data_IF_892201887424
#
_entry.id   IF_892201887424
#
_cell.length_a   1.000
_cell.length_b   1.000
_cell.length_c   1.000
_cell.angle_alpha   90.00
_cell.angle_beta   90.00
_cell.angle_gamma   90.00
#
_symmetry.space_group_name_H-M   'P 1'
#
loop_
_entity.id
_entity.type
_entity.pdbx_description
1 polymer ?
#
# COMPACT_ATOMS: atom_id res chain seq x y z
N UNK A 1 27.17 10.39 -4.79
CA UNK A 1 27.27 11.81 -5.37
C UNK A 1 25.83 12.25 -4.37
N UNK A 2 25.65 13.42 -4.28
CA UNK A 2 24.46 13.67 -3.21
C UNK A 2 23.74 14.67 -4.18
N UNK A 3 22.72 14.07 -3.64
CA UNK A 3 20.99 14.37 -4.34
C UNK A 3 20.31 14.97 -3.39
N UNK A 4 19.81 16.66 -4.19
CA UNK A 4 19.15 17.31 -3.28
C UNK A 4 17.78 17.09 -3.47
N UNK A 5 16.38 16.73 -2.64
CA UNK A 5 15.19 17.11 -2.72
C UNK A 5 14.56 17.19 -1.93
N UNK A 6 13.44 18.20 -1.49
CA UNK A 6 12.59 18.89 -0.81
C UNK A 6 11.44 17.86 -0.97
N UNK A 7 11.16 17.09 -1.95
CA UNK A 7 10.25 16.33 -2.07
C UNK A 7 10.98 14.60 -2.43
N UNK A 8 10.05 13.65 -1.49
CA UNK A 8 10.91 12.48 -2.04
C UNK A 8 10.12 11.58 -3.38
N UNK A 9 8.95 12.52 -3.73
CA UNK A 9 8.06 12.13 -4.97
C UNK A 9 8.80 12.29 -6.33
N UNK A 10 9.45 13.54 -5.74
CA UNK A 10 9.81 14.15 -6.92
C UNK A 10 11.89 13.34 -7.08
N UNK A 11 11.74 13.23 -6.16
CA UNK A 11 13.61 12.49 -5.93
C UNK A 11 13.79 11.47 -6.55
N UNK A 12 12.69 10.60 -6.17
CA UNK A 12 13.03 8.93 -5.68
C UNK A 12 13.35 8.63 -7.22
N UNK A 13 12.66 8.65 -8.14
CA UNK A 13 13.20 8.42 -9.87
C UNK A 13 14.46 9.05 -10.52
N UNK A 14 14.90 10.06 -9.54
CA UNK A 14 16.27 10.60 -10.62
C UNK A 14 17.57 9.54 -9.42
N UNK A 15 17.52 9.13 -8.25
CA UNK A 15 18.33 8.43 -7.45
C UNK A 15 19.17 7.71 -8.22
N UNK A 16 20.20 7.34 -7.88
CA UNK A 16 21.53 6.09 -8.47
C UNK A 16 21.81 5.40 -7.13
N UNK A 17 21.81 4.08 -7.17
CA UNK A 17 22.33 3.04 -6.18
C UNK A 17 23.77 3.45 -5.46
N UNK A 18 24.37 3.60 -4.17
CA UNK A 18 24.94 4.23 -3.53
C UNK A 18 25.06 5.98 -3.46
N UNK A 19 23.66 6.84 -3.71
CA UNK A 19 23.94 8.21 -3.64
C UNK A 19 24.00 8.47 -2.21
N UNK A 20 24.08 9.82 -2.03
CA UNK A 20 23.65 10.61 -0.41
C UNK A 20 22.38 10.85 -0.59
N UNK A 21 21.46 11.05 -0.08
CA UNK A 21 20.19 11.59 0.04
C UNK A 21 19.91 12.28 0.99
N UNK A 22 19.74 13.91 0.38
CA UNK A 22 19.27 15.10 1.46
C UNK A 22 18.08 15.47 1.00
N UNK A 23 16.99 15.46 2.57
CA UNK A 23 15.40 15.74 2.05
C UNK A 23 15.44 16.73 3.20
N UNK A 24 14.15 17.40 2.67
CA UNK A 24 13.62 18.14 3.87
C UNK A 24 12.42 18.04 4.15
N UNK A 25 11.62 16.74 4.89
CA UNK A 25 10.68 16.39 5.03
C UNK A 25 10.51 15.70 6.39
N UNK A 26 10.01 16.48 7.40
CA UNK A 26 9.63 16.07 8.83
C UNK A 26 8.52 14.38 8.61
N UNK A 27 8.70 13.93 9.38
CA UNK A 27 7.81 12.70 9.90
C UNK A 27 7.24 11.79 8.30
N UNK A 28 8.53 11.41 7.64
CA UNK A 28 8.88 10.59 6.96
C UNK A 28 7.62 9.33 7.09
N UNK A 29 6.57 9.19 6.09
CA UNK A 29 5.78 7.87 6.33
C UNK A 29 6.72 6.41 5.79
N UNK A 30 5.94 5.57 5.77
CA UNK A 30 6.58 4.23 5.61
C UNK A 30 6.40 3.50 3.45
N UNK A 31 5.56 5.15 3.27
CA UNK A 31 5.67 4.59 1.82
C UNK A 31 6.69 5.25 1.00
N UNK A 32 6.84 6.57 1.00
CA UNK A 32 7.85 7.09 0.81
C UNK A 32 9.26 6.82 1.59
N UNK A 33 9.24 6.60 2.66
CA UNK A 33 10.52 5.24 2.73
C UNK A 33 10.81 4.19 1.68
N UNK A 34 9.79 3.51 1.84
CA UNK A 34 10.15 1.90 0.93
C UNK A 34 10.28 2.39 -0.46
N UNK A 35 10.05 3.43 -0.75
CA UNK A 35 10.81 4.39 -2.23
C UNK A 35 12.02 4.42 -2.31
N UNK A 36 12.49 5.29 -1.31
CA UNK A 36 14.39 5.51 -0.82
C UNK A 36 14.83 4.18 -0.75
N UNK A 37 14.00 3.02 -0.21
CA UNK A 37 14.85 1.78 -0.19
C UNK A 37 15.03 1.16 -1.17
N UNK A 38 14.19 0.99 -2.34
CA UNK A 38 14.32 0.82 -4.05
C UNK A 38 15.41 1.53 -4.58
N UNK A 39 15.46 3.02 -4.20
CA UNK A 39 16.40 3.31 -4.69
C UNK A 39 18.26 3.25 -4.51
N UNK A 40 18.24 1.96 -3.02
CA UNK A 40 19.47 1.90 -2.31
C UNK A 40 20.42 2.79 -2.31
N UNK A 41 19.87 4.04 -1.87
CA UNK A 41 20.86 5.12 -1.06
C UNK A 41 21.84 4.67 -0.32
N UNK A 42 23.42 5.35 -0.35
CA UNK A 42 24.31 5.01 0.82
C UNK A 42 24.08 5.70 2.45
N UNK A 43 23.24 6.77 2.11
CA UNK A 43 22.65 7.57 3.57
C UNK A 43 21.61 8.02 3.01
N UNK A 44 20.89 8.84 4.06
CA UNK A 44 19.74 9.71 4.17
C UNK A 44 19.93 10.84 5.04
N UNK A 45 20.03 11.97 4.88
CA UNK A 45 20.29 13.55 5.56
C UNK A 45 19.27 13.79 5.41
N UNK A 46 18.68 14.14 6.33
CA UNK A 46 17.01 15.28 6.58
C UNK A 46 17.86 16.46 7.27
N UNK A 47 17.16 17.64 6.90
CA UNK A 47 17.55 18.90 6.70
C UNK A 47 16.67 19.20 8.42
N UNK A 48 15.51 18.57 8.30
CA UNK A 48 14.42 18.74 9.35
C UNK A 48 14.18 17.33 9.97
N UNK A 49 14.17 17.77 11.69
CA UNK A 49 14.00 15.90 12.47
C UNK A 49 13.09 15.23 11.53
N UNK A 50 13.83 13.72 11.64
CA UNK A 50 12.91 12.98 11.05
C UNK A 50 11.67 11.98 11.62
N UNK A 51 11.64 12.82 13.13
CA UNK A 51 10.41 12.94 13.67
C UNK A 51 10.27 13.99 14.95
N UNK A 52 9.32 14.99 14.08
CA UNK A 52 8.92 16.11 14.68
C UNK A 52 8.74 16.05 16.35
N UNK A 53 8.07 14.75 16.85
CA UNK A 53 7.49 14.25 17.91
C UNK A 53 6.00 14.59 18.26
N UNK A 54 5.02 14.86 17.38
CA UNK A 54 3.85 14.79 17.15
C UNK A 54 2.95 14.11 17.31
N UNK A 55 3.51 12.90 16.59
CA UNK A 55 2.86 11.71 16.54
C UNK A 55 3.96 10.80 16.50
N UNK A 56 4.07 9.51 16.09
CA UNK A 56 4.49 8.19 16.03
C UNK A 56 4.71 7.84 14.45
N UNK A 57 5.73 8.42 14.05
CA UNK A 57 5.96 7.76 12.35
C UNK A 57 7.09 6.46 12.09
N UNK A 58 6.55 5.67 10.92
CA UNK A 58 7.23 4.83 10.70
C UNK A 58 7.93 4.91 9.76
N UNK A 59 8.28 5.98 9.02
CA UNK A 59 9.44 5.95 7.45
C UNK A 59 10.84 5.70 8.49
N UNK A 60 11.08 6.40 9.33
CA UNK A 60 12.53 6.19 10.02
C UNK A 60 13.04 4.66 10.28
N UNK A 61 12.18 4.01 10.99
CA UNK A 61 12.25 2.50 11.15
C UNK A 61 12.54 2.00 9.72
N UNK A 62 11.47 2.05 9.07
CA UNK A 62 11.84 1.12 7.82
C UNK A 62 13.21 1.59 6.34
N UNK A 63 14.02 2.79 7.01
CA UNK A 63 15.10 2.83 6.31
C UNK A 63 15.90 2.37 7.19
N UNK A 64 16.17 2.05 8.36
CA UNK A 64 17.51 1.99 9.38
C UNK A 64 16.90 0.13 9.62
N UNK A 65 15.56 -0.71 9.32
CA UNK A 65 15.58 -2.07 9.08
C UNK A 65 16.53 -2.15 7.70
N UNK A 66 16.67 -1.58 6.65
CA UNK A 66 16.94 -1.77 5.48
C UNK A 66 18.54 -1.60 5.21
N UNK A 67 19.22 -0.80 6.37
CA UNK A 67 20.58 -0.98 6.61
C UNK A 67 21.03 0.54 5.82
N UNK A 68 20.15 1.08 5.95
CA UNK A 68 20.72 2.59 5.04
C UNK A 68 21.07 3.80 6.45
N UNK A 69 21.76 4.35 6.54
CA UNK A 69 22.52 5.42 7.49
C UNK A 69 21.68 6.70 7.30
N UNK A 70 21.26 6.93 8.58
CA UNK A 70 20.81 8.20 8.75
C UNK A 70 21.28 9.09 9.51
N UNK A 71 21.15 10.58 9.08
CA UNK A 71 21.45 11.74 9.70
C UNK A 71 20.13 12.87 9.61
N UNK A 72 20.54 13.81 10.50
CA UNK A 72 19.64 14.73 10.87
C UNK A 72 20.69 16.04 10.37
N UNK A 73 20.91 17.44 9.33
CA UNK A 73 21.23 18.43 9.64
C UNK A 73 21.25 18.52 10.52
N UNK A 74 22.91 18.94 11.26
CA UNK A 74 23.20 19.54 12.53
C UNK A 74 22.37 20.56 13.23
N UNK A 75 22.41 21.21 14.47
CA UNK A 75 21.77 21.84 15.26
C UNK A 75 21.95 23.50 15.19
N UNK A 76 22.51 23.56 14.04
CA UNK A 76 22.56 24.71 13.37
C UNK A 76 21.03 25.36 12.63
N UNK A 77 20.89 26.25 12.42
CA UNK A 77 19.45 26.65 11.50
C UNK A 77 19.99 26.92 9.88
N UNK A 78 20.87 26.28 9.54
CA UNK A 78 21.75 26.06 8.33
C UNK A 78 20.63 24.98 7.26
N UNK A 79 20.31 25.71 6.22
CA UNK A 79 19.08 24.84 5.17
C UNK A 79 20.44 24.51 4.32
N UNK A 80 20.63 23.24 4.54
CA UNK A 80 21.48 22.47 3.34
C UNK A 80 21.17 22.09 2.23
N UNK A 81 20.23 22.60 1.57
CA UNK A 81 19.68 22.70 0.07
C UNK A 81 20.47 24.12 -0.35
N UNK A 82 20.95 25.34 0.77
CA UNK A 82 21.02 26.33 0.49
C UNK A 82 23.29 26.20 -0.12
N UNK A 83 23.22 25.31 0.51
CA UNK A 83 25.23 25.04 0.90
C UNK A 83 25.61 23.92 0.20
N UNK A 84 24.77 22.96 -0.20
CA UNK A 84 25.63 21.71 -1.01
C UNK A 84 25.14 22.10 -1.88
N UNK A 85 25.61 21.14 -2.97
CA UNK A 85 25.50 21.48 -4.39
C UNK A 85 24.21 19.90 -5.12
N UNK A 86 23.32 19.71 -5.54
CA UNK A 86 22.96 18.81 -6.20
C UNK A 86 23.54 17.75 -7.59
N UNK A 87 24.32 16.60 -7.74
CA UNK A 87 25.16 15.90 -8.56
C UNK A 87 26.35 15.69 -8.32
N UNK A 88 26.96 16.69 -7.26
CA UNK A 88 28.27 16.39 -6.85
C UNK A 88 28.72 15.40 -6.59
N UNK A 89 30.15 15.09 -5.94
CA UNK A 89 30.39 13.92 -5.14
C UNK A 89 30.71 14.71 -4.03
N UNK A 90 30.06 13.59 -2.56
CA UNK A 90 29.98 14.22 -1.12
C UNK A 90 30.64 12.60 -0.31
N UNK A 91 31.52 12.79 0.64
CA UNK A 91 31.39 11.75 1.28
C UNK A 91 31.48 11.78 3.04
N UNK A 92 30.95 11.01 3.44
CA UNK A 92 30.41 11.01 4.60
C UNK A 92 31.51 10.44 5.73
N UNK A 93 32.00 10.86 6.68
CA UNK A 93 32.74 10.45 7.71
C UNK A 93 33.09 10.54 9.25
N UNK A 94 33.28 10.21 9.89
CA UNK A 94 32.80 10.23 11.68
C UNK A 94 31.42 11.40 11.58
N UNK A 95 30.11 11.22 10.84
CA UNK A 95 29.03 12.07 11.03
C UNK A 95 29.72 13.01 10.39
N UNK A 96 30.33 13.70 9.39
CA UNK A 96 30.77 14.44 8.65
C UNK A 96 30.54 14.71 7.06
N UNK A 97 29.60 15.34 6.36
CA UNK A 97 29.50 15.57 5.26
C UNK A 97 30.80 16.54 4.61
N UNK A 98 31.68 16.00 3.53
CA UNK A 98 32.39 16.99 2.97
C UNK A 98 31.63 16.77 1.43
N UNK A 99 31.51 18.04 0.99
CA UNK A 99 31.20 18.34 -0.34
C UNK A 99 31.63 19.29 -0.95
N UNK A 100 32.97 19.35 -1.90
CA UNK A 100 33.27 21.04 -2.41
C UNK A 100 33.97 21.73 -1.59
N UNK A 101 34.70 21.07 -0.42
CA UNK A 101 35.33 22.04 0.52
C UNK A 101 34.09 22.76 1.13
N UNK A 102 33.43 22.70 1.34
CA UNK A 102 31.81 22.54 2.09
C UNK A 102 32.01 21.84 3.09
N UNK A 103 32.36 21.59 4.63
CA UNK A 103 32.53 20.57 5.80
C UNK A 103 30.73 20.82 6.46
N UNK A 104 29.94 19.62 6.62
CA UNK A 104 28.82 19.77 7.61
C UNK A 104 28.98 19.03 8.91
N UNK A 105 28.36 19.29 9.64
CA UNK A 105 28.45 18.53 11.30
C UNK A 105 26.93 17.98 10.69
N UNK A 106 26.78 16.27 10.85
CA UNK A 106 25.87 15.59 10.80
C UNK A 106 25.29 15.10 11.98
N UNK A 107 24.22 14.90 12.59
CA UNK A 107 23.60 14.06 13.97
C UNK A 107 23.30 13.25 13.39
N UNK A 108 24.33 11.88 13.92
CA UNK A 108 23.63 10.38 13.60
C UNK A 108 22.52 9.98 13.95
N UNK A 109 21.37 9.56 13.55
CA UNK A 109 20.13 9.14 13.64
C UNK A 109 19.90 7.69 14.37
N UNK A 110 19.45 7.07 15.09
CA UNK A 110 19.89 5.69 14.94
C UNK A 110 18.81 4.73 15.69
N UNK A 111 18.62 3.73 15.88
CA UNK A 111 17.49 2.79 16.16
C UNK A 111 17.18 3.21 17.76
N UNK A 112 18.33 3.45 18.65
CA UNK A 112 18.52 4.02 20.36
C UNK A 112 17.11 5.29 20.03
N UNK A 113 17.79 6.21 19.39
CA UNK A 113 17.19 7.73 19.43
C UNK A 113 15.80 7.80 18.62
N UNK A 114 15.52 6.45 17.43
CA UNK A 114 14.49 6.42 17.20
C UNK A 114 13.31 5.85 18.44
N UNK A 115 13.94 4.68 19.11
CA UNK A 115 12.81 4.68 19.78
C UNK A 115 12.62 5.10 21.05
N UNK A 116 13.29 6.11 21.50
CA UNK A 116 13.24 7.56 22.55
C UNK A 116 12.39 8.76 21.96
N UNK A 117 12.57 8.94 20.71
CA UNK A 117 11.80 10.11 19.67
C UNK A 117 10.26 9.23 19.88
N UNK A 118 10.36 8.29 19.41
CA UNK A 118 8.65 7.49 19.67
C UNK A 118 8.44 7.39 20.58
N UNK A 119 8.55 7.06 21.79
CA UNK A 119 8.35 7.16 23.19
C UNK A 119 7.62 8.53 23.49
N UNK A 120 8.73 9.65 23.15
CA UNK A 120 8.12 10.81 23.47
C UNK A 120 6.89 11.24 22.77
N UNK A 121 7.02 10.78 21.29
CA UNK A 121 5.77 11.02 20.17
C UNK A 121 4.51 10.73 20.53
N UNK A 122 4.55 9.51 21.27
CA UNK A 122 3.45 8.65 21.77
C UNK A 122 2.76 9.72 22.99
N UNK A 123 3.72 10.15 23.68
CA UNK A 123 2.95 10.95 24.92
C UNK A 123 2.31 12.37 24.11
N UNK A 124 2.53 12.53 23.15
CA UNK A 124 1.66 13.73 22.66
C UNK A 124 0.84 13.08 21.85
N UNK A 125 0.78 12.12 21.51
CA UNK A 125 -0.80 11.46 20.97
C UNK A 125 -2.11 11.82 20.89
N UNK A 126 -2.49 12.50 22.14
CA UNK A 126 -3.77 12.68 23.05
C UNK A 126 -3.83 14.29 22.50
N UNK A 127 -2.98 15.38 21.89
CA UNK A 127 -2.81 16.19 21.31
C UNK A 127 -3.07 16.36 20.26
N UNK A 128 -2.37 15.17 19.20
CA UNK A 128 -2.59 14.98 18.03
C UNK A 128 -4.19 14.67 17.62
N UNK A 129 -4.85 13.81 18.37
CA UNK A 129 -5.80 13.17 18.43
C UNK A 129 -7.05 14.69 18.27
N UNK A 130 -6.56 15.45 19.31
CA UNK A 130 -7.74 16.41 19.59
C UNK A 130 -7.92 17.17 18.32
N UNK A 131 -6.87 17.34 17.99
CA UNK A 131 -6.79 18.80 16.56
C UNK A 131 -7.16 17.66 15.85
N UNK A 132 -7.01 16.22 15.66
CA UNK A 132 -7.79 15.40 14.51
C UNK A 132 -9.04 15.37 14.46
N UNK A 133 -9.64 15.34 15.75
CA UNK A 133 -10.95 16.03 16.05
C UNK A 133 -11.80 17.27 15.68
N UNK A 134 -10.73 17.91 16.33
CA UNK A 134 -11.55 19.49 16.05
C UNK A 134 -11.30 19.80 14.46
N UNK A 135 -10.78 19.05 13.88
CA UNK A 135 -10.42 19.65 12.26
C UNK A 135 -11.35 18.89 11.61
N UNK A 136 -11.53 17.28 11.78
CA UNK A 136 -12.50 16.90 11.37
C UNK A 136 -14.17 17.27 11.80
N UNK A 137 -14.39 17.50 13.09
CA UNK A 137 -15.75 18.16 13.46
C UNK A 137 -15.84 19.17 12.10
N UNK A 138 -14.91 20.57 12.12
CA UNK A 138 -15.03 21.75 11.14
C UNK A 138 -15.06 21.26 9.57
N UNK A 139 -14.67 20.07 8.77
CA UNK A 139 -14.84 19.63 7.91
C UNK A 139 -16.52 19.11 7.87
N UNK A 140 -16.70 18.62 8.88
CA UNK A 140 -18.15 18.10 8.67
C UNK A 140 -19.06 19.12 8.51
N UNK A 141 -18.83 20.56 9.54
CA UNK A 141 -19.82 21.54 9.20
C UNK A 141 -19.87 21.91 7.88
N UNK A 142 -18.96 21.60 6.43
CA UNK A 142 -19.27 21.77 5.59
C UNK A 142 -20.28 20.98 4.43
N UNK A 143 -21.69 21.59 3.98
CA UNK A 143 -22.20 20.92 3.32
C UNK A 143 -21.58 19.44 2.40
N UNK A 144 -20.86 19.59 1.82
CA UNK A 144 -20.25 18.78 1.11
C UNK A 144 -19.66 17.24 1.71
N UNK A 145 -19.38 17.84 2.83
CA UNK A 145 -18.51 16.62 3.84
C UNK A 145 -19.70 15.91 4.69
N UNK A 146 -20.90 16.32 4.93
CA UNK A 146 -22.35 16.10 5.69
C UNK A 146 -23.01 15.57 4.58
N UNK A 147 -22.83 15.94 3.21
CA UNK A 147 -23.90 14.66 1.88
C UNK A 147 -23.33 13.58 1.68
N UNK A 148 -21.94 13.54 2.17
CA UNK A 148 -21.36 12.29 1.67
C UNK A 148 -22.05 11.17 2.69
N UNK A 149 -22.26 11.76 3.70
CA UNK A 149 -22.25 10.65 5.03
C UNK A 149 -23.44 10.82 4.90
N UNK A 150 -25.05 11.37 4.54
CA UNK A 150 -26.20 11.56 4.69
C UNK A 150 -26.66 11.53 3.45
N UNK A 151 -26.67 11.92 2.45
CA UNK A 151 -26.70 11.81 1.07
C UNK A 151 -26.02 10.41 0.06
N UNK A 152 -27.15 9.87 -0.86
CA UNK A 152 -26.32 9.08 -1.39
C UNK A 152 -25.60 9.87 -2.68
N UNK A 153 -24.41 9.15 -2.71
CA UNK A 153 -23.30 10.03 -3.98
C UNK A 153 -23.96 9.86 -5.05
N UNK A 154 -23.65 10.29 -6.08
CA UNK A 154 -23.40 9.80 -7.43
C UNK A 154 -22.75 9.67 -8.38
N UNK A 155 -22.83 8.52 -8.48
CA UNK A 155 -22.06 7.34 -9.23
C UNK A 155 -21.79 6.92 -10.55
N UNK A 156 -20.96 6.96 -11.68
CA UNK A 156 -20.82 6.74 -12.89
C UNK A 156 -21.20 5.53 -13.14
N UNK A 157 -22.11 5.46 -13.72
CA UNK A 157 -22.51 3.97 -14.20
C UNK A 157 -21.46 3.17 -14.98
N UNK A 158 -21.25 1.45 -14.14
CA UNK A 158 -20.17 0.84 -14.40
C UNK A 158 -20.08 -0.07 -15.82
N UNK A 159 -20.00 -0.38 -16.42
CA UNK A 159 -20.15 -1.85 -17.35
C UNK A 159 -19.67 -2.75 -16.66
N UNK A 160 -19.20 -2.52 -15.28
CA UNK A 160 -18.49 -3.92 -14.36
C UNK A 160 -19.89 -3.64 -13.40
N UNK A 161 -20.64 -5.27 -13.25
CA UNK A 161 -21.17 -4.95 -11.94
C UNK A 161 -19.99 -5.67 -10.60
N UNK A 162 -21.11 -4.78 -9.93
CA UNK A 162 -20.41 -5.15 -8.74
C UNK A 162 -21.53 -5.11 -7.73
N UNK A 163 -22.75 -4.88 -8.24
CA UNK A 163 -23.98 -4.99 -6.98
C UNK A 163 -23.80 -6.44 -6.45
N UNK A 164 -24.41 -7.01 -4.95
CA UNK A 164 -24.26 -8.23 -4.73
C UNK A 164 -22.80 -8.89 -4.76
N UNK A 165 -21.73 -8.56 -5.09
CA UNK A 165 -20.60 -9.19 -5.12
C UNK A 165 -19.61 -8.91 -4.43
N UNK A 166 -18.25 -9.63 -4.06
CA UNK A 166 -17.48 -8.85 -3.40
C UNK A 166 -16.25 -8.13 -4.15
N UNK A 167 -16.20 -7.24 -3.80
CA UNK A 167 -15.44 -6.25 -4.81
C UNK A 167 -13.89 -6.02 -3.97
N UNK A 168 -12.55 -6.32 -4.73
CA UNK A 168 -11.18 -5.68 -4.05
C UNK A 168 -11.05 -4.58 -4.61
N UNK A 169 -10.64 -3.59 -3.83
CA UNK A 169 -10.33 -2.58 -3.90
C UNK A 169 -8.46 -2.65 -3.52
N UNK A 170 -7.76 -2.17 -4.70
CA UNK A 170 -6.18 -2.26 -4.39
C UNK A 170 -5.62 -1.10 -4.73
N UNK A 171 -4.87 -0.43 -3.28
CA UNK A 171 -4.24 0.59 -3.47
C UNK A 171 -2.84 0.69 -2.94
N UNK A 172 -1.57 1.77 -3.65
CA UNK A 172 -0.22 1.44 -3.40
C UNK A 172 0.12 1.89 -2.07
N UNK A 173 -0.38 1.05 -0.91
CA UNK A 173 -0.02 2.08 0.43
C UNK A 173 0.59 0.21 1.17
N UNK A 174 0.92 0.98 2.14
CA UNK A 174 2.11 0.00 3.06
C UNK A 174 1.94 -1.68 3.21
N UNK A 175 2.68 -2.87 2.91
CA UNK A 175 2.63 -3.88 2.62
C UNK A 175 1.94 -4.41 1.05
N UNK A 176 1.20 -3.52 0.52
CA UNK A 176 0.33 -3.65 -0.01
C UNK A 176 0.77 -5.03 -1.28
N UNK A 177 1.90 -5.37 -1.61
CA UNK A 177 2.42 -6.72 -2.29
C UNK A 177 2.40 -7.80 -1.80
N UNK A 178 2.42 -7.43 0.06
CA UNK A 178 2.48 -8.96 0.85
C UNK A 178 1.36 -9.27 0.85
N UNK A 179 0.17 -8.14 0.98
CA UNK A 179 -0.77 -8.50 1.19
C UNK A 179 -1.66 -8.88 0.30
N UNK A 180 -1.29 -8.51 -1.26
CA UNK A 180 -1.88 -8.87 -2.34
C UNK A 180 -1.06 -10.50 -3.32
N UNK A 181 -0.18 -11.01 -2.59
CA UNK A 181 0.17 -12.32 -2.96
C UNK A 181 -0.49 -12.88 -2.07
N UNK A 182 -0.92 -12.66 -0.72
CA UNK A 182 -1.79 -14.12 0.60
C UNK A 182 -3.24 -13.93 0.14
N UNK A 183 -3.88 -13.03 -1.26
CA UNK A 183 -5.15 -13.49 -1.83
C UNK A 183 -5.35 -14.38 -2.53
N UNK A 184 -4.17 -14.59 -3.16
CA UNK A 184 -4.49 -15.65 -4.23
C UNK A 184 -5.37 -16.47 -4.28
N UNK A 185 -5.93 -17.21 -3.00
CA UNK A 185 -6.69 -18.62 -3.20
C UNK A 185 -8.39 -17.35 -2.45
N UNK A 186 -8.46 -16.44 -2.32
CA UNK A 186 -9.55 -15.22 -2.27
C UNK A 186 -10.12 -14.82 -3.86
N UNK A 187 -8.90 -14.51 -4.44
CA UNK A 187 -9.50 -14.35 -5.87
C UNK A 187 -10.07 -15.27 -6.67
N UNK A 188 -9.57 -16.61 -6.58
CA UNK A 188 -9.78 -17.45 -7.18
C UNK A 188 -11.45 -17.91 -6.37
N UNK A 189 -11.49 -18.62 -5.59
CA UNK A 189 -12.92 -18.60 -4.33
C UNK A 189 -14.16 -17.25 -4.95
N UNK A 190 -13.79 -16.38 -4.98
CA UNK A 190 -14.65 -15.57 -4.59
C UNK A 190 -14.98 -14.56 -5.56
N UNK A 191 -14.20 -14.73 -6.89
CA UNK A 191 -14.05 -14.26 -8.29
C UNK A 191 -14.63 -12.67 -8.00
N UNK A 192 -14.11 -11.99 -6.96
CA UNK A 192 -14.38 -10.65 -6.72
C UNK A 192 -14.15 -9.54 -7.84
N UNK A 193 -14.84 -8.58 -7.99
CA UNK A 193 -14.62 -7.37 -8.89
C UNK A 193 -13.32 -6.97 -8.98
N UNK A 194 -12.41 -6.51 -9.74
CA UNK A 194 -11.62 -6.00 -8.89
C UNK A 194 -11.08 -4.42 -9.33
N UNK A 195 -10.87 -4.13 -8.22
CA UNK A 195 -10.93 -2.22 -8.75
C UNK A 195 -9.34 -1.94 -8.22
N UNK A 196 -8.65 -1.47 -9.13
CA UNK A 196 -7.33 -0.75 -8.86
C UNK A 196 -7.17 0.81 -8.84
N UNK A 197 -6.36 1.07 -8.16
CA UNK A 197 -6.60 2.84 -7.61
C UNK A 197 -5.17 3.19 -7.74
N UNK A 198 -5.32 4.19 -8.76
CA UNK A 198 -4.35 4.82 -8.94
C UNK A 198 -3.14 3.78 -9.85
N UNK A 199 -1.84 3.89 -9.89
CA UNK A 199 -0.87 2.82 -10.04
C UNK A 199 -0.88 1.72 -9.71
N UNK A 200 -1.90 1.52 -8.52
CA UNK A 200 -2.23 0.07 -8.20
C UNK A 200 -2.24 -0.66 -9.52
N UNK A 201 -3.09 -0.29 -10.42
CA UNK A 201 -3.48 -1.25 -11.54
C UNK A 201 -1.83 -2.04 -12.10
N UNK A 202 -0.66 -1.10 -12.37
CA UNK A 202 1.09 -1.72 -12.90
C UNK A 202 1.07 -3.07 -11.90
N UNK A 203 0.92 -3.22 -10.61
CA UNK A 203 1.38 -3.82 -9.48
C UNK A 203 0.08 -5.04 -10.16
N UNK A 204 -1.05 -4.85 -9.78
CA UNK A 204 -1.90 -6.11 -9.95
C UNK A 204 -1.34 -6.61 -11.43
N UNK A 205 -1.53 -6.31 -12.82
CA UNK A 205 -1.00 -6.89 -14.02
C UNK A 205 0.55 -7.48 -13.47
N UNK A 206 1.42 -6.96 -13.07
CA UNK A 206 2.66 -7.98 -12.79
C UNK A 206 2.56 -9.29 -12.01
N UNK A 207 1.08 -9.10 -11.03
CA UNK A 207 0.90 -10.44 -10.97
C UNK A 207 -0.02 -11.61 -11.16
N UNK A 208 -0.26 -10.82 -12.89
CA UNK A 208 -0.90 -11.88 -13.49
C UNK A 208 -2.58 -11.48 -13.30
N UNK A 209 -3.16 -10.40 -12.31
CA UNK A 209 -4.05 -10.10 -12.36
C UNK A 209 -4.81 -8.86 -13.08
N UNK A 210 -5.89 -8.92 -14.06
CA UNK A 210 -6.27 -7.80 -14.40
C UNK A 210 -7.44 -7.36 -14.07
N UNK A 211 -6.88 -6.41 -13.66
CA UNK A 211 -7.95 -4.97 -12.71
C UNK A 211 -9.79 -4.84 -13.92
N UNK A 212 -10.57 -4.92 -13.25
CA UNK A 212 -12.09 -4.83 -13.65
C UNK A 212 -12.11 -3.57 -13.80
N UNK A 213 -12.13 -2.41 -12.95
CA UNK A 213 -12.05 -0.64 -13.31
C UNK A 213 -10.83 -0.17 -12.75
N UNK A 214 -10.58 1.24 -13.52
CA UNK A 214 -8.81 1.40 -12.48
C UNK A 214 -9.62 3.05 -12.08
N UNK A 215 -9.29 3.41 -11.30
CA UNK A 215 -9.87 4.35 -10.83
C UNK A 215 -8.99 5.34 -10.04
N UNK A 216 -8.75 6.80 -10.56
CA UNK A 216 -7.45 7.60 -9.94
C UNK A 216 -7.42 8.81 -10.95
N UNK A 217 -6.38 9.06 -10.52
CA UNK A 217 -5.25 10.37 -11.25
C UNK A 217 -5.07 10.23 -12.57
N UNK A 218 -4.65 9.07 -13.10
CA UNK A 218 -4.21 8.60 -14.19
C UNK A 218 -2.69 8.98 -14.41
N UNK A 219 -2.51 9.93 -13.80
CA UNK A 219 -0.78 9.95 -13.82
C UNK A 219 0.71 9.09 -13.36
N UNK A 220 -0.18 8.70 -12.98
CA UNK A 220 1.01 7.50 -12.28
C UNK A 220 0.50 6.13 -12.48
N UNK A 221 0.23 5.68 -13.43
CA UNK A 221 -0.16 4.65 -14.04
C UNK A 221 0.60 4.91 -15.78
N UNK A 222 0.84 3.21 -15.73
CA UNK A 222 1.53 2.91 -16.93
C UNK A 222 1.19 3.22 -18.57
N UNK A 223 1.19 3.32 -19.56
CA UNK A 223 0.57 3.62 -20.68
C UNK A 223 0.19 1.82 -20.54
N UNK A 224 0.66 0.82 -20.20
CA UNK A 224 0.35 -0.60 -20.62
C UNK A 224 -0.81 -0.94 -19.68
N UNK A 225 -0.75 -0.47 -17.89
CA UNK A 225 -1.40 -0.28 -17.67
C UNK A 225 -2.89 0.65 -18.23
N UNK A 226 -2.96 1.61 -18.31
CA UNK A 226 -4.54 2.50 -18.95
C UNK A 226 -4.82 1.45 -20.39
N UNK A 227 -4.02 0.58 -20.74
CA UNK A 227 -4.25 -0.51 -22.21
C UNK A 227 -4.64 -1.40 -21.89
N UNK A 228 -4.77 -1.61 -20.83
CA UNK A 228 -4.84 -3.36 -20.17
C UNK A 228 -6.16 -3.52 -20.25
N UNK A 229 -7.28 -2.45 -20.61
CA UNK A 229 -8.83 -2.73 -21.05
C UNK A 229 -9.75 -2.72 -20.03
N UNK A 230 -9.20 -2.61 -18.87
CA UNK A 230 -10.29 -2.47 -18.00
C UNK A 230 -10.94 -1.01 -18.10
N UNK A 231 -12.29 -0.60 -17.28
CA UNK A 231 -12.84 0.02 -17.43
C UNK A 231 -12.17 1.62 -16.50
N UNK A 232 -11.91 2.58 -16.96
CA UNK A 232 -11.55 3.74 -16.75
C UNK A 232 -12.10 4.28 -15.94
N UNK A 233 -12.18 4.89 -15.12
CA UNK A 233 -12.61 6.11 -14.15
C UNK A 233 -12.09 7.48 -13.39
N UNK A 234 -11.84 8.09 -14.22
CA UNK A 234 -11.23 9.57 -13.55
C UNK A 234 -11.75 10.37 -12.43
N UNK A 235 -11.11 9.99 -11.61
CA UNK A 235 -11.41 11.15 -10.34
C UNK A 235 -10.99 12.74 -10.28
N UNK A 236 -12.26 13.39 -10.01
CA UNK A 236 -12.26 14.81 -10.60
C UNK A 236 -12.78 15.06 -9.58
N UNK A 237 -11.60 16.60 -9.09
CA UNK A 237 -12.33 16.87 -7.67
C UNK A 237 -13.55 18.26 -7.57
N UNK A 238 -14.16 17.87 -6.58
CA UNK A 238 -15.71 18.86 -6.78
C UNK A 238 -15.26 20.05 -7.00
N UNK A 239 -14.33 20.47 -6.47
CA UNK A 239 -13.80 22.27 -6.64
C UNK A 239 -12.91 22.56 -7.56
N UNK A 240 -13.09 23.19 -8.50
CA UNK A 240 -11.56 23.82 -9.18
C UNK A 240 -11.18 24.61 -8.39
N UNK A 241 -9.44 24.08 -8.44
CA UNK A 241 -8.41 24.00 -8.02
C UNK A 241 -7.99 25.89 -8.22
N UNK A 242 -7.77 26.96 -7.29
CA UNK A 242 -7.75 27.96 -7.63
C UNK A 242 -6.34 28.83 -8.64
N UNK A 243 -6.29 27.63 -8.98
CA UNK A 243 -4.65 27.89 -10.20
C UNK A 243 -5.40 27.54 -11.41
N UNK A 244 -6.37 27.43 -11.90
CA UNK A 244 -7.17 27.33 -13.50
C UNK A 244 -6.72 26.04 -14.41
N UNK A 245 -6.17 24.94 -13.08
CA UNK A 245 -6.05 23.38 -13.64
C UNK A 245 -7.69 22.86 -13.42
N UNK A 246 -7.50 21.86 -14.23
CA UNK A 246 -8.79 20.93 -14.86
C UNK A 246 -9.35 20.41 -13.80
N UNK A 247 -10.70 20.33 -13.39
CA UNK A 247 -11.40 19.79 -12.60
C UNK A 247 -11.12 18.42 -12.31
N UNK A 248 -10.77 17.73 -13.46
CA UNK A 248 -10.30 16.25 -13.92
C UNK A 248 -8.65 16.06 -14.46
N UNK A 249 -7.49 15.93 -13.84
CA UNK A 249 -6.45 16.34 -14.47
C UNK A 249 -5.91 15.22 -14.93
N UNK A 250 -6.34 13.81 -14.68
CA UNK A 250 -6.52 12.96 -15.63
C UNK A 250 -7.02 12.59 -16.68
N UNK A 251 -7.89 13.50 -16.83
CA UNK A 251 -8.90 13.54 -18.14
C UNK A 251 -8.10 13.63 -19.52
N UNK A 252 -7.25 15.09 -19.62
CA UNK A 252 -5.85 14.39 -20.31
C UNK A 252 -4.94 13.86 -20.59
N UNK A 253 -4.61 13.27 -19.51
CA UNK A 253 -3.69 11.87 -19.84
C UNK A 253 -4.88 10.71 -20.91
N UNK A 254 -5.49 10.30 -20.36
CA UNK A 254 -6.65 9.54 -21.08
C UNK A 254 -6.76 9.60 -22.39
N UNK A 255 -7.06 11.38 -22.51
CA UNK A 255 -7.61 11.78 -24.28
C UNK A 255 -5.99 11.33 -25.02
N UNK A 256 -5.21 12.08 -24.73
CA UNK A 256 -3.97 11.87 -25.65
C UNK A 256 -3.59 10.43 -25.94
N UNK A 257 -4.16 9.36 -24.91
CA UNK A 257 -4.34 8.02 -25.07
C UNK A 257 -5.55 7.47 -26.29
N UNK A 258 -6.32 8.31 -26.48
CA UNK A 258 -7.17 8.11 -27.13
C UNK A 258 -8.22 6.70 -26.36
N UNK A 259 -8.70 7.09 -25.19
CA UNK A 259 -8.70 5.97 -24.17
C UNK A 259 -10.22 6.74 -23.75
N UNK A 260 -11.42 5.86 -23.49
CA UNK A 260 -12.49 6.25 -22.69
C UNK A 260 -12.15 6.32 -21.76
N UNK A 261 -13.27 6.79 -20.67
CA UNK A 261 -13.25 7.14 -18.95
C UNK A 261 -14.13 8.00 -19.14
N UNK A 262 -14.97 7.71 -17.95
CA UNK A 262 -16.06 8.77 -17.04
C UNK A 262 -15.19 9.46 -16.00
N UNK A 263 -15.74 10.39 -15.67
CA UNK A 263 -15.57 11.14 -14.32
C UNK A 263 -16.18 11.05 -13.15
N UNK A 264 -15.58 10.64 -12.30
CA UNK A 264 -16.24 10.63 -10.94
C UNK A 264 -15.86 11.82 -9.82
N UNK A 265 -16.51 12.90 -9.93
CA UNK A 265 -16.52 14.30 -8.96
C UNK A 265 -16.63 13.63 -7.83
N UNK A 266 -16.20 13.29 -6.67
CA UNK A 266 -16.13 13.29 -5.22
C UNK A 266 -14.93 14.42 -4.49
N UNK A 267 -15.26 14.37 -3.19
CA UNK A 267 -14.61 14.74 -2.19
C UNK A 267 -13.46 13.76 -1.42
N UNK A 268 -12.39 13.76 -1.49
CA UNK A 268 -11.42 12.76 -0.65
C UNK A 268 -9.84 12.10 -1.58
N UNK A 269 -10.01 11.18 -1.42
CA UNK A 269 -8.84 10.47 -2.31
C UNK A 269 -9.29 9.47 -3.24
N UNK A 270 -8.81 9.33 -4.18
CA UNK A 270 -8.99 8.45 -5.00
C UNK A 270 -9.52 7.05 -4.37
N UNK A 271 -8.73 6.72 -3.42
CA UNK A 271 -9.02 5.73 -2.47
C UNK A 271 -10.12 5.52 -1.48
N UNK A 272 -10.74 7.18 -1.47
CA UNK A 272 -12.17 7.42 -1.35
C UNK A 272 -12.97 7.08 -2.09
N UNK A 273 -12.73 7.45 -3.34
CA UNK A 273 -13.59 7.21 -4.43
C UNK A 273 -14.12 5.78 -5.28
N UNK A 274 -12.93 4.99 -4.97
CA UNK A 274 -12.72 3.79 -5.04
C UNK A 274 -14.26 2.96 -3.88
N UNK A 275 -13.87 3.36 -2.87
CA UNK A 275 -14.52 2.97 -1.62
C UNK A 275 -16.38 3.37 -1.55
N UNK A 276 -16.65 4.43 -2.15
CA UNK A 276 -17.81 4.87 -2.38
C UNK A 276 -18.62 4.59 -3.65
N UNK A 277 -17.43 4.52 -5.08
CA UNK A 277 -17.88 3.65 -5.81
C UNK A 277 -18.31 2.43 -5.83
N UNK A 278 -17.91 1.69 -4.97
CA UNK A 278 -18.12 -0.12 -4.74
C UNK A 278 -19.52 0.46 -3.58
N UNK A 279 -19.24 1.19 -2.59
CA UNK A 279 -20.45 0.80 -1.91
C UNK A 279 -22.11 1.48 -2.42
N UNK A 280 -21.97 2.33 -3.43
CA UNK A 280 -23.02 2.67 -3.95
C UNK A 280 -23.62 2.12 -5.14
N UNK A 281 -22.57 1.38 -5.88
CA UNK A 281 -23.22 0.54 -6.32
C UNK A 281 -23.65 -0.83 -6.06
N UNK A 282 -23.57 -1.22 -4.59
CA UNK A 282 -24.30 -1.78 -3.84
C UNK A 282 -23.13 -3.69 -4.02
N UNK A 283 -21.78 -3.47 -3.59
CA UNK A 283 -21.02 -4.63 -3.42
C UNK A 283 -21.24 -4.97 -1.95
N UNK A 284 -21.51 -5.83 -1.97
CA UNK A 284 -21.48 -6.90 -0.34
C UNK A 284 -20.88 -7.22 0.26
N UNK A 285 -19.52 -7.17 -0.33
CA UNK A 285 -18.29 -7.00 0.50
C UNK A 285 -16.88 -6.09 0.00
N UNK A 286 -16.72 -5.16 0.30
CA UNK A 286 -15.42 -4.60 0.37
C UNK A 286 -13.77 -4.77 0.63
N UNK A 287 -13.20 -5.71 0.15
CA UNK A 287 -11.55 -6.35 0.63
C UNK A 287 -10.75 -4.84 0.06
N UNK A 288 -10.41 -4.51 1.08
CA UNK A 288 -9.29 -3.37 0.62
C UNK A 288 -7.97 -3.49 1.25
N UNK A 289 -6.96 -3.95 0.06
CA UNK A 289 -5.40 -3.99 0.29
C UNK A 289 -4.72 -2.69 0.25
N UNK A 290 -3.60 -2.56 0.63
CA UNK A 290 -2.65 -1.50 1.17
C UNK A 290 -3.43 -0.13 1.33
N UNK A 291 -4.37 -0.22 2.23
CA UNK A 291 -5.44 1.11 2.77
C UNK A 291 -4.63 1.17 4.39
N UNK A 292 -4.97 2.91 4.41
CA UNK A 292 -4.62 3.40 5.36
C UNK A 292 -5.07 3.00 6.56
N UNK A 293 -5.49 2.08 7.71
CA UNK A 293 -6.15 1.87 8.44
C UNK A 293 -6.22 1.91 10.01
N UNK A 294 -5.06 2.17 10.13
CA UNK A 294 -4.51 2.85 11.53
C UNK A 294 -4.35 4.38 11.63
N UNK A 295 -4.71 4.68 12.95
CA UNK A 295 -4.84 5.87 13.71
C UNK A 295 -3.27 6.81 12.80
N UNK A 296 -2.20 5.95 13.23
CA UNK A 296 -0.79 6.73 12.54
C UNK A 296 -1.08 6.86 11.24
N UNK A 297 -1.64 5.95 9.89
CA UNK A 297 -1.41 6.50 8.91
C UNK A 297 -2.67 7.36 8.12
N UNK A 298 -3.56 8.28 9.42
CA UNK A 298 -4.52 9.15 8.95
C UNK A 298 -3.77 10.35 9.44
N UNK A 299 -2.94 10.24 10.90
CA UNK A 299 -1.91 11.24 11.32
C UNK A 299 -0.94 11.77 9.80
N UNK A 300 -0.30 10.74 9.42
CA UNK A 300 0.95 11.04 8.55
C UNK A 300 0.47 11.61 7.27
N UNK A 301 -0.98 11.64 6.53
CA UNK A 301 -1.31 12.44 5.43
C UNK A 301 -1.78 13.78 6.21
N UNK A 302 -1.24 14.58 6.01
CA UNK A 302 -1.40 15.73 6.47
C UNK A 302 -3.23 16.39 6.34
N UNK A 303 -3.43 17.24 7.23
CA UNK A 303 -4.74 17.73 7.61
C UNK A 303 -6.04 18.20 6.75
N UNK A 304 -5.61 18.54 5.40
CA UNK A 304 -6.72 18.52 4.36
C UNK A 304 -7.63 17.65 3.93
N UNK A 305 -7.10 16.19 4.07
CA UNK A 305 -7.58 15.42 2.76
C UNK A 305 -8.04 14.16 4.07
N UNK A 306 -8.04 13.76 5.17
CA UNK A 306 -8.72 12.84 6.27
C UNK A 306 -9.35 13.63 6.41
N UNK A 307 -10.26 14.14 6.88
CA UNK A 307 -11.36 14.09 7.46
C UNK A 307 -12.47 13.70 5.96
N UNK A 308 -11.95 13.88 5.13
CA UNK A 308 -13.38 13.23 4.05
C UNK A 308 -12.99 11.45 3.90
N UNK A 309 -11.61 11.40 3.70
CA UNK A 309 -11.13 10.05 4.31
C UNK A 309 -11.93 8.79 5.48
N UNK A 310 -11.98 9.77 6.41
CA UNK A 310 -12.17 9.07 8.02
C UNK A 310 -13.93 8.72 7.63
N UNK A 311 -14.99 10.22 7.17
CA UNK A 311 -16.22 10.13 6.86
C UNK A 311 -16.27 8.96 5.86
N UNK A 312 -15.64 8.79 4.94
CA UNK A 312 -16.11 7.52 4.03
C UNK A 312 -15.79 6.78 4.30
N UNK A 313 -15.06 5.77 5.30
CA UNK A 313 -15.17 4.76 6.10
C UNK A 313 -16.17 4.35 7.14
N UNK A 314 -16.10 5.69 7.68
CA UNK A 314 -17.29 5.51 8.88
C UNK A 314 -18.71 5.10 7.91
N UNK A 315 -19.01 5.51 6.26
CA UNK A 315 -20.49 5.18 5.74
C UNK A 315 -20.22 3.85 5.31
N UNK A 316 -18.91 3.46 4.74
CA UNK A 316 -18.71 2.16 3.95
C UNK A 316 -18.20 1.32 5.10
N UNK A 317 -18.44 1.64 6.25
CA UNK A 317 -17.72 0.37 7.44
C UNK A 317 -18.18 -0.86 7.50
N UNK A 318 -19.58 -1.05 7.49
CA UNK A 318 -20.71 -2.54 7.83
C UNK A 318 -19.79 -3.29 6.68
N UNK A 319 -19.43 -2.32 5.70
CA UNK A 319 -18.86 -3.50 4.54
C UNK A 319 -18.20 -3.80 4.37
N UNK A 320 -17.00 -3.08 4.94
CA UNK A 320 -15.50 -2.86 4.84
C UNK A 320 -14.38 -3.69 5.42
N UNK A 321 -13.80 -4.92 5.00
CA UNK A 321 -12.85 -5.17 5.51
C UNK A 321 -11.45 -5.20 4.99
N UNK A 322 -10.54 -5.32 5.82
CA UNK A 322 -8.89 -5.51 5.44
C UNK A 322 -8.10 -6.60 5.00
N UNK A 323 -7.74 -6.45 4.07
CA UNK A 323 -6.84 -7.26 3.29
C UNK A 323 -6.20 -8.67 4.11
N UNK A 324 -5.60 -8.02 5.30
CA UNK A 324 -4.74 -8.85 6.38
C UNK A 324 -6.13 -9.94 7.44
N UNK A 325 -7.52 -9.14 7.58
CA UNK A 325 -8.30 -9.63 7.81
C UNK A 325 -8.26 -10.93 6.78
N UNK A 326 -8.94 -10.67 5.99
CA UNK A 326 -9.60 -11.65 4.94
C UNK A 326 -7.92 -13.05 4.42
N UNK A 327 -6.84 -12.68 4.48
CA UNK A 327 -5.42 -13.38 4.40
C UNK A 327 -6.05 -14.22 5.66
N UNK A 328 -5.49 -13.78 6.68
CA UNK A 328 -5.79 -14.25 8.35
C UNK A 328 -6.62 -15.60 8.21
N UNK A 329 -8.03 -15.51 7.69
CA UNK A 329 -9.12 -16.36 7.61
C UNK A 329 -8.87 -17.83 6.83
N UNK A 330 -8.28 -16.92 5.40
CA UNK A 330 -8.34 -17.77 4.09
C UNK A 330 -6.80 -19.14 4.72
N UNK A 331 -5.53 -17.85 5.38
CA UNK A 331 -4.62 -19.37 5.49
C UNK A 331 -5.20 -20.47 6.58
N UNK A 332 -5.67 -20.16 7.48
CA UNK A 332 -6.44 -21.31 8.38
C UNK A 332 -7.29 -22.29 8.08
N UNK A 333 -7.27 -22.24 6.41
CA UNK A 333 -8.34 -23.17 5.94
C UNK A 333 -7.17 -24.24 4.90
N UNK A 334 -6.23 -24.08 5.08
CA UNK A 334 -5.04 -24.94 4.25
C UNK A 334 -5.00 -25.66 5.24
N UNK A 335 -5.37 -26.22 6.76
CA UNK A 335 -4.71 -27.18 7.43
C UNK A 335 -5.87 -28.31 7.17
N UNK A 336 -6.87 -28.29 6.43
CA UNK A 336 -7.59 -29.02 5.90
C UNK A 336 -7.17 -30.04 5.31
N UNK A 337 -6.44 -29.67 3.88
CA UNK A 337 -5.59 -30.74 3.15
C UNK A 337 -5.00 -31.94 3.82
N UNK A 338 -4.63 -31.49 4.61
CA UNK A 338 -3.95 -32.68 5.39
C UNK A 338 -5.09 -33.75 6.30
N UNK A 339 -5.74 -33.06 6.62
CA UNK A 339 -6.90 -33.86 7.53
C UNK A 339 -7.67 -34.49 6.40
N UNK A 340 -8.05 -34.15 5.13
CA UNK A 340 -8.61 -35.15 3.79
C UNK A 340 -7.40 -36.05 3.99
N UNK A 341 -6.31 -36.00 3.54
CA UNK A 341 -5.27 -36.90 3.49
C UNK A 341 -5.31 -38.09 4.35
N UNK A 342 -5.49 -37.70 5.87
CA UNK A 342 -5.42 -38.20 6.93
C UNK A 342 -6.77 -39.54 6.53
N UNK A 343 -7.77 -38.59 6.63
CA UNK A 343 -9.05 -39.22 6.35
C UNK A 343 -9.58 -40.37 5.25
N UNK A 344 -8.83 -39.87 4.27
CA UNK A 344 -8.66 -40.90 2.89
C UNK A 344 -7.93 -42.20 3.23
N UNK A 345 -6.83 -41.81 4.01
CA UNK A 345 -5.80 -43.11 4.93
C UNK A 345 -6.76 -43.88 5.63
N UNK A 346 -7.27 -43.22 6.76
CA UNK A 346 -8.19 -43.98 7.53
C UNK A 346 -9.17 -44.44 6.74
N UNK A 347 -9.63 -44.34 5.63
CA UNK A 347 -10.92 -45.10 5.09
C UNK A 347 -10.72 -45.93 4.08
N UNK A 348 -9.05 -46.00 3.42
CA UNK A 348 -8.56 -46.66 2.67
C UNK A 348 -8.14 -48.20 3.56
N UNK A 349 -7.70 -47.44 4.87
CA UNK A 349 -6.80 -48.93 5.49
C UNK A 349 -7.71 -50.13 6.07
N UNK A 350 -9.38 -49.86 6.14
CA UNK A 350 -10.39 -51.00 6.38
C UNK A 350 -10.15 -52.10 4.53
N UNK A 351 -10.13 -51.15 3.61
CA UNK A 351 -10.06 -51.84 2.17
C UNK A 351 -8.92 -52.54 1.87
N UNK A 352 -7.83 -51.78 2.66
CA UNK A 352 -6.33 -52.73 2.21
C UNK A 352 -5.99 -53.55 2.94
N UNK A 353 -6.64 -53.84 4.23
CA UNK A 353 -6.93 -54.97 5.23
C UNK A 353 -7.84 -56.59 4.80
N UNK A 354 -8.97 -55.88 4.25
CA UNK A 354 -9.92 -56.72 3.30
C UNK A 354 -9.44 -57.08 2.37
N UNK A 355 -8.73 -56.72 1.70
CA UNK A 355 -7.98 -56.94 0.34
C UNK A 355 -6.46 -57.92 0.65
N UNK A 356 -5.80 -57.71 1.61
CA UNK A 356 -4.75 -58.37 1.87
C UNK A 356 -4.56 -59.43 2.36
N UNK A 357 -6.66 -59.66 2.94
CA UNK A 357 -7.36 -61.26 3.54
C UNK A 357 -7.89 -61.99 2.63
N UNK A 358 -7.78 -61.89 1.45
CA UNK A 358 -8.55 -62.48 0.35
C UNK A 358 -7.57 -62.96 -0.81
N UNK A 359 -7.63 -64.20 -1.05
CA UNK A 359 -6.88 -65.15 -2.28
C UNK A 359 -6.33 -64.23 -3.00
N UNK A 360 -7.34 -63.24 -3.52
CA UNK A 360 -6.57 -62.14 -4.83
C UNK A 360 -5.35 -61.49 -4.26
N UNK A 361 -5.86 -61.32 -3.54
CA UNK A 361 -4.77 -59.90 -2.23
C UNK A 361 -3.55 -60.80 -2.08
N UNK A 362 -3.50 -62.12 -1.57
CA UNK A 362 -2.20 -62.81 -0.81
C UNK A 362 -1.88 -63.32 -2.62
N UNK A 363 -1.83 -63.93 -3.31
CA UNK A 363 -1.82 -64.19 -4.44
C UNK A 363 -0.88 -62.97 -5.65
N UNK A 364 -1.65 -62.18 -5.16
CA UNK A 364 -0.66 -60.40 -5.77
C UNK A 364 0.37 -59.85 -5.10
N UNK A 365 0.21 -59.69 -3.32
CA UNK A 365 1.45 -59.66 -2.80
C UNK A 365 2.66 -60.65 -3.25
N UNK A 366 2.56 -62.25 -3.08
CA UNK A 366 3.37 -62.54 -2.88
C UNK A 366 3.92 -62.62 -4.53
N UNK A 367 3.10 -62.53 -5.67
CA UNK A 367 4.05 -62.16 -6.28
C UNK A 367 4.19 -60.44 -6.45
N UNK A 368 3.72 -59.82 -6.31
CA UNK A 368 5.02 -58.60 -5.72
C UNK A 368 6.52 -58.52 -5.26
N UNK A 369 6.06 -59.54 -3.85
CA UNK A 369 7.69 -59.54 -2.97
C UNK A 369 8.61 -60.71 -4.03
N UNK A 370 7.79 -61.62 -4.65
CA UNK A 370 8.67 -62.66 -5.81
C UNK A 370 9.49 -61.44 -6.83
N UNK A 371 9.02 -60.08 -7.00
CA UNK A 371 9.23 -59.24 -8.23
C UNK A 371 10.24 -58.43 -7.53
N UNK A 372 9.64 -58.07 -6.46
CA UNK A 372 10.95 -57.07 -5.66
C UNK A 372 11.88 -57.59 -5.17
N UNK A 373 12.33 -59.33 -4.74
CA UNK A 373 13.30 -59.92 -5.01
C UNK A 373 14.22 -60.22 -5.70
N UNK A 374 13.45 -60.62 -7.19
CA UNK A 374 14.12 -60.08 -8.19
C UNK A 374 14.58 -59.16 -8.93
N UNK A 375 14.45 -58.14 -8.32
CA UNK A 375 14.88 -56.75 -8.72
C UNK A 375 16.04 -55.67 -8.28
N UNK A 376 15.42 -56.03 -6.50
CA UNK A 376 16.60 -55.80 -5.54
C UNK A 376 17.39 -56.59 -4.38
N UNK A 377 16.58 -58.00 -4.92
CA UNK A 377 17.45 -59.42 -3.93
C UNK A 377 17.13 -58.97 -2.52
#
# INVERSE_FOLDING_TARGET
>A
MVRLGRRTKVLAPTLTPGAIVVLDHADLDSVAARTLVAARPLAVINNVPFVSGRYPNRGPEVLLRAGIALYEGGSGAEDLFAILRDGELGRISGGVLEQSGTIIRLAPFTSAILEDKMRAARANLNDALSDFAQNTLRYLDREEERSLLLDPVSVPETRTVLAGRAVLIVVRGDGYEEDLAQLGLFLREQSPAVIAVDGAADALLTLGVRPDIILGDMDSISDAGLRCGAELIVHAYSRPLTSGNSVAPGLERVESLRLEAQTFPVAGTSEDAALLLAYERGADLIVAVGTHSHLEDFLDKGRGGMASTFLVRLKVGSRLVDARGVSRLYARRQRLAPLMVSLAICAAFPLVVLFANTSVGQHLWRSLVVWLRLHFG
#
